data_IF_373381615503
#
_entry.id   IF_373381615503
#
_cell.length_a   1.000
_cell.length_b   1.000
_cell.length_c   1.000
_cell.angle_alpha   90.00
_cell.angle_beta   90.00
_cell.angle_gamma   90.00
#
_symmetry.space_group_name_H-M   'P 1'
#
loop_
_entity.id
_entity.type
_entity.pdbx_description
1 polymer ?
#
# COMPACT_ATOMS: atom_id res chain seq x y z
N UNK A 1 30.72 22.75 24.72
CA UNK A 1 29.31 22.53 23.84
C UNK A 1 28.43 21.49 24.79
N UNK A 2 26.84 22.19 25.35
CA UNK A 2 25.98 21.09 26.05
C UNK A 2 25.74 20.40 24.70
N UNK A 3 25.90 18.78 25.00
CA UNK A 3 25.06 18.30 24.27
C UNK A 3 23.62 18.40 23.92
N UNK A 4 22.65 19.21 25.20
CA UNK A 4 21.51 19.41 24.68
C UNK A 4 21.44 19.95 23.75
N UNK A 5 21.82 20.98 23.39
CA UNK A 5 22.22 22.30 22.95
C UNK A 5 22.59 21.73 21.34
N UNK A 6 23.28 20.73 21.13
CA UNK A 6 23.62 19.83 19.63
C UNK A 6 22.61 19.10 19.46
N UNK A 7 22.13 18.53 19.91
CA UNK A 7 20.76 17.61 19.71
C UNK A 7 19.22 18.61 19.28
N UNK A 8 19.81 19.61 19.97
CA UNK A 8 18.13 21.18 19.42
C UNK A 8 18.43 21.57 18.09
N UNK A 9 19.96 21.88 18.02
CA UNK A 9 20.15 21.93 16.60
C UNK A 9 20.09 21.13 15.16
N UNK A 10 20.36 19.96 15.62
CA UNK A 10 20.64 18.73 14.96
C UNK A 10 19.19 18.32 14.54
N UNK A 11 17.77 18.45 15.30
CA UNK A 11 16.35 18.24 15.32
C UNK A 11 16.01 19.67 14.35
N UNK A 12 16.19 20.37 14.73
CA UNK A 12 15.78 22.28 13.60
C UNK A 12 16.65 22.07 12.74
N UNK A 13 18.01 21.37 11.89
CA UNK A 13 17.98 20.91 10.55
C UNK A 13 17.46 20.15 10.16
N UNK A 14 17.25 18.99 10.70
CA UNK A 14 16.72 17.52 9.78
C UNK A 14 15.05 18.14 10.03
N UNK A 15 14.47 18.61 10.93
CA UNK A 15 13.25 19.37 10.22
C UNK A 15 13.05 20.35 9.46
N UNK A 16 13.80 21.50 8.90
CA UNK A 16 14.18 22.16 8.46
C UNK A 16 14.12 21.18 6.87
N UNK A 17 14.80 20.23 6.24
CA UNK A 17 14.86 19.63 5.36
C UNK A 17 13.90 18.16 5.11
N UNK A 18 13.53 17.71 6.04
CA UNK A 18 12.74 17.11 6.26
C UNK A 18 11.36 16.85 5.39
N UNK A 19 10.98 18.03 4.96
CA UNK A 19 9.42 18.82 4.58
C UNK A 19 10.45 18.46 3.18
N UNK A 20 11.04 18.79 2.77
CA UNK A 20 11.59 18.65 1.34
C UNK A 20 11.38 17.38 0.83
N UNK A 21 11.45 16.12 1.52
CA UNK A 21 11.65 14.44 1.14
C UNK A 21 10.13 14.15 1.57
N UNK A 22 9.55 13.23 0.78
CA UNK A 22 8.13 12.55 1.03
C UNK A 22 8.40 11.46 1.94
N UNK A 23 8.83 11.62 3.37
CA UNK A 23 9.20 10.80 4.12
C UNK A 23 7.83 10.35 4.91
N UNK A 24 7.44 9.30 4.70
CA UNK A 24 6.16 8.83 5.87
C UNK A 24 6.47 8.37 7.30
N UNK A 25 5.72 9.28 7.58
CA UNK A 25 5.67 9.30 9.41
C UNK A 25 4.23 8.17 10.12
N UNK A 26 5.28 7.09 10.83
CA UNK A 26 3.93 6.80 11.39
C UNK A 26 3.08 7.12 12.58
N UNK A 27 2.31 7.77 13.08
CA UNK A 27 1.21 8.10 14.66
C UNK A 27 -0.15 7.06 14.36
N UNK A 28 0.48 6.24 15.39
CA UNK A 28 -0.47 5.02 15.83
C UNK A 28 -1.23 4.25 14.88
N UNK A 29 -2.27 4.12 14.33
CA UNK A 29 -2.53 3.44 12.85
C UNK A 29 -2.70 4.00 12.01
N UNK A 30 -2.46 4.99 12.07
CA UNK A 30 -1.94 5.93 10.47
C UNK A 30 -0.57 6.22 10.36
N UNK A 31 -0.27 6.11 9.05
CA UNK A 31 0.67 6.87 8.03
C UNK A 31 0.33 7.82 7.76
N UNK A 32 1.41 9.30 8.16
CA UNK A 32 1.33 10.60 7.65
C UNK A 32 2.23 11.33 6.35
N UNK A 33 1.93 11.11 5.19
CA UNK A 33 3.01 11.56 4.18
C UNK A 33 2.39 12.96 3.85
N UNK A 34 3.24 14.20 4.32
CA UNK A 34 2.95 15.34 4.07
C UNK A 34 1.26 15.67 4.46
N UNK A 35 0.53 15.90 3.34
CA UNK A 35 -0.98 16.85 3.74
C UNK A 35 -2.31 15.11 3.37
N UNK A 36 -1.23 14.36 3.16
CA UNK A 36 -2.25 12.62 3.44
C UNK A 36 -1.84 12.30 4.39
N UNK A 37 -3.24 11.69 4.76
CA UNK A 37 -3.03 10.70 5.67
C UNK A 37 -3.85 9.02 5.42
N UNK A 38 -2.71 8.17 5.60
CA UNK A 38 -3.70 6.89 5.35
C UNK A 38 -4.10 6.31 6.74
N UNK A 39 -5.22 5.36 6.86
CA UNK A 39 -5.78 4.94 7.93
C UNK A 39 -6.09 3.91 7.80
N UNK A 40 -5.98 2.65 8.45
CA UNK A 40 -6.48 1.37 8.64
C UNK A 40 -7.46 1.12 9.06
N UNK A 41 -8.64 0.27 8.37
CA UNK A 41 -10.28 -0.33 9.05
C UNK A 41 -10.26 -1.96 8.41
N UNK A 42 -10.89 -2.51 9.20
CA UNK A 42 -11.32 -4.04 8.44
C UNK A 42 -11.57 -3.75 7.28
N UNK A 43 -11.85 -3.02 6.35
CA UNK A 43 -12.06 -3.18 4.91
C UNK A 43 -10.90 -2.76 4.40
N UNK A 44 -9.92 -2.31 4.50
CA UNK A 44 -8.66 -1.90 3.71
C UNK A 44 -8.17 -0.69 4.54
N UNK A 45 -6.87 -0.02 3.47
CA UNK A 45 -6.41 1.37 3.55
C UNK A 45 -7.37 2.42 2.71
N UNK A 46 -7.66 3.10 3.93
CA UNK A 46 -8.37 4.54 3.37
C UNK A 46 -7.27 5.96 3.04
N UNK A 47 -7.37 6.54 2.34
CA UNK A 47 -6.29 7.53 1.80
C UNK A 47 -7.18 9.28 1.67
N UNK A 48 -6.30 9.71 2.60
CA UNK A 48 -7.79 11.37 3.12
C UNK A 48 -6.27 12.62 2.22
N UNK A 49 -6.76 13.62 2.06
CA UNK A 49 -6.34 14.53 1.82
C UNK A 49 -6.98 15.48 3.07
N UNK A 50 -6.14 15.94 4.19
CA UNK A 50 -6.21 16.92 4.87
C UNK A 50 -6.85 18.44 4.81
N UNK A 51 -6.02 18.83 3.47
CA UNK A 51 -6.45 19.90 2.65
C UNK A 51 -8.10 20.33 2.33
N UNK A 52 -8.67 19.33 2.32
CA UNK A 52 -10.20 19.12 1.55
C UNK A 52 -10.74 18.85 2.74
N UNK A 53 -9.80 17.68 3.92
CA UNK A 53 -10.82 17.01 4.61
C UNK A 53 -11.53 15.84 3.62
N UNK A 54 -11.15 15.24 2.74
CA UNK A 54 -11.66 14.31 1.72
C UNK A 54 -11.23 13.16 1.52
N UNK A 55 -11.86 12.06 1.40
CA UNK A 55 -11.60 10.79 1.60
C UNK A 55 -11.05 10.72 -0.02
N UNK A 56 -10.01 10.25 -0.25
CA UNK A 56 -9.76 10.54 -1.88
C UNK A 56 -10.00 9.42 -2.22
N UNK A 57 -9.67 7.81 -1.97
CA UNK A 57 -10.01 6.05 -1.79
C UNK A 57 -9.85 5.35 -1.14
N UNK A 58 -9.90 3.94 -1.63
CA UNK A 58 -9.87 2.99 -0.25
C UNK A 58 -8.93 2.09 -0.81
N UNK A 59 -7.89 1.41 -0.59
CA UNK A 59 -6.97 0.30 -1.68
C UNK A 59 -7.45 -0.90 -0.01
N UNK A 60 -7.24 -2.20 -1.19
CA UNK A 60 -7.44 -3.42 -0.50
C UNK A 60 -5.54 -3.52 -0.12
N UNK A 61 -4.71 -3.11 -0.81
CA UNK A 61 -3.23 -3.16 -0.05
C UNK A 61 -2.82 -1.63 0.33
N UNK A 62 -2.07 -1.92 1.58
CA UNK A 62 -0.81 -1.00 2.28
C UNK A 62 -0.15 -0.01 1.16
N UNK A 63 0.39 -0.90 0.24
CA UNK A 63 1.49 -0.52 -0.85
C UNK A 63 0.99 -0.09 -2.03
N UNK A 64 -0.59 0.29 -2.34
CA UNK A 64 -1.43 0.78 -3.07
C UNK A 64 -1.34 2.09 -2.32
N UNK A 65 -1.74 2.52 -1.29
CA UNK A 65 -2.45 3.47 0.04
C UNK A 65 -1.22 4.39 -0.04
N UNK A 66 0.11 4.10 0.28
CA UNK A 66 1.57 4.23 0.03
C UNK A 66 1.56 4.98 -1.32
N UNK A 67 1.84 4.40 -2.21
CA UNK A 67 1.71 4.69 -3.94
C UNK A 67 0.75 6.11 -3.92
N UNK A 68 -0.37 5.91 -3.58
CA UNK A 68 -1.51 6.56 -4.19
C UNK A 68 -1.10 7.69 -3.23
N UNK A 69 -0.54 7.73 -1.89
CA UNK A 69 -0.36 8.90 -0.63
C UNK A 69 1.09 9.51 -1.50
N UNK A 70 2.28 9.11 -1.95
CA UNK A 70 3.28 9.33 -2.72
C UNK A 70 2.70 10.11 -3.67
N UNK A 71 2.24 9.47 -4.83
CA UNK A 71 1.90 10.11 -5.76
C UNK A 71 1.58 11.90 -5.98
N UNK A 72 0.51 12.12 -5.10
CA UNK A 72 -0.54 12.68 -4.54
C UNK A 72 0.56 13.94 -4.34
N UNK A 73 0.86 13.65 -3.38
CA UNK A 73 2.02 14.24 -2.29
C UNK A 73 3.34 15.08 -3.35
N UNK A 74 3.84 14.29 -4.58
CA UNK A 74 4.48 14.41 -5.23
C UNK A 74 3.83 15.33 -6.60
N UNK A 75 2.96 15.25 -6.56
CA UNK A 75 1.78 16.28 -7.91
C UNK A 75 1.76 15.48 -9.22
N UNK A 76 1.96 13.56 -8.78
CA UNK A 76 1.86 13.17 -10.35
C UNK A 76 0.39 12.32 -10.18
N UNK A 77 -1.06 12.97 -10.61
CA UNK A 77 -2.13 12.56 -10.31
C UNK A 77 -2.10 11.31 -11.70
N UNK A 78 -1.53 11.64 -12.74
CA UNK A 78 -1.59 10.54 -13.96
C UNK A 78 -1.58 9.23 -13.15
N UNK A 79 -1.08 8.68 -12.35
CA UNK A 79 -0.71 7.47 -12.08
C UNK A 79 -1.53 6.81 -10.95
N UNK A 80 -2.49 7.46 -10.65
CA UNK A 80 -3.68 7.26 -9.32
C UNK A 80 -4.97 6.06 -10.00
N UNK A 81 -4.84 6.45 -10.89
CA UNK A 81 -6.37 5.45 -11.26
C UNK A 81 -5.74 3.98 -12.01
N UNK A 82 -4.23 4.36 -12.30
CA UNK A 82 -2.99 3.00 -12.47
C UNK A 82 -3.12 1.89 -11.49
N UNK A 83 -2.54 2.97 -10.59
CA UNK A 83 -2.63 2.24 -9.10
C UNK A 83 -3.87 1.69 -8.33
N UNK A 84 -5.06 2.43 -8.42
CA UNK A 84 -6.13 1.72 -8.06
C UNK A 84 -6.51 0.49 -8.99
N UNK A 85 -6.13 0.54 -10.21
CA UNK A 85 -6.57 -0.28 -10.93
C UNK A 85 -5.89 -1.75 -11.12
N UNK A 86 -4.18 -2.04 -10.88
CA UNK A 86 -3.85 -2.77 -10.00
C UNK A 86 -3.92 -3.44 -8.57
N UNK A 87 -4.44 -2.39 -7.45
CA UNK A 87 -5.14 -2.81 -6.78
C UNK A 87 -6.06 -3.69 -6.33
N UNK A 88 -7.24 -3.24 -7.37
CA UNK A 88 -8.53 -4.16 -7.64
C UNK A 88 -8.44 -5.80 -8.15
N UNK A 89 -7.19 -5.32 -9.16
CA UNK A 89 -6.82 -6.95 -9.97
C UNK A 89 -6.19 -8.21 -8.76
N UNK A 90 -4.93 -6.84 -8.16
CA UNK A 90 -4.58 -8.09 -6.63
C UNK A 90 -5.58 -8.12 -5.91
N UNK A 91 -6.52 -7.55 -5.27
CA UNK A 91 -7.60 -8.30 -4.49
C UNK A 91 -8.37 -8.86 -5.44
N UNK A 92 -9.08 -8.73 -6.33
CA UNK A 92 -9.61 -9.92 -7.12
C UNK A 92 -8.61 -11.43 -7.80
N UNK A 93 -7.90 -11.89 -7.86
CA UNK A 93 -7.14 -12.61 -7.51
C UNK A 93 -6.73 -13.15 -6.37
N UNK A 94 -6.36 -12.75 -5.32
CA UNK A 94 -6.30 -13.07 -4.09
C UNK A 94 -7.30 -13.55 -3.16
N UNK A 95 -8.83 -13.05 -3.89
CA UNK A 95 -10.22 -13.74 -3.48
C UNK A 95 -10.14 -15.01 -4.13
N UNK A 96 -9.51 -15.53 -5.45
CA UNK A 96 -9.34 -16.53 -6.21
C UNK A 96 -8.72 -17.70 -5.21
N UNK A 97 -7.47 -16.89 -4.80
CA UNK A 97 -6.67 -17.81 -4.35
C UNK A 97 -7.13 -18.07 -2.76
N UNK A 98 -7.79 -17.55 -2.20
CA UNK A 98 -8.51 -17.75 -0.94
C UNK A 98 -9.95 -19.11 -1.20
N UNK A 99 -10.40 -18.63 -2.29
CA UNK A 99 -11.43 -19.68 -2.79
C UNK A 99 -10.81 -21.29 -3.12
N UNK A 100 -9.81 -21.00 -4.16
CA UNK A 100 -8.40 -22.19 -4.10
C UNK A 100 -8.73 -22.82 -2.83
N UNK A 101 -7.86 -22.40 -1.91
CA UNK A 101 -7.46 -22.99 -0.52
C UNK A 101 -9.06 -23.76 0.00
N UNK A 102 -9.86 -22.83 0.13
CA UNK A 102 -11.15 -23.67 0.62
C UNK A 102 -11.21 -24.71 0.08
N UNK A 103 -11.42 -24.89 -1.18
CA UNK A 103 -11.64 -26.40 -2.45
C UNK A 103 -10.12 -27.05 -1.86
N UNK A 104 -9.32 -26.97 -1.20
CA UNK A 104 -7.80 -28.05 -1.16
C UNK A 104 -8.80 -28.06 0.02
N UNK A 105 -8.86 -27.70 0.85
CA UNK A 105 -9.52 -28.13 2.53
C UNK A 105 -10.43 -29.20 2.49
N UNK A 106 -11.60 -28.48 2.07
CA UNK A 106 -12.69 -28.92 2.18
C UNK A 106 -13.76 -29.81 0.97
N UNK A 107 -12.73 -30.34 -0.12
CA UNK A 107 -13.30 -31.21 -1.41
C UNK A 107 -12.64 -32.49 -0.68
N UNK A 108 -13.53 -33.08 -1.07
CA UNK A 108 -13.11 -35.03 -0.78
C UNK A 108 -12.39 -35.60 -2.64
N UNK A 109 -13.07 -34.72 -3.75
CA UNK A 109 -12.57 -35.18 -4.77
C UNK A 109 -10.97 -34.26 -4.92
N UNK A 110 -10.18 -35.72 -5.33
CA UNK A 110 -8.49 -35.62 -5.35
C UNK A 110 -8.45 -35.07 -6.41
N UNK A 111 -9.31 -35.16 -7.94
CA UNK A 111 -8.78 -34.24 -9.22
C UNK A 111 -9.17 -32.80 -8.90
N UNK A 112 -10.28 -32.65 -7.86
CA UNK A 112 -10.70 -30.93 -7.58
C UNK A 112 -9.52 -30.25 -7.04
N UNK A 113 -8.82 -31.18 -5.61
CA UNK A 113 -8.54 -30.73 -5.27
C UNK A 113 -6.69 -30.41 -5.46
N UNK A 114 -6.30 -31.09 -6.97
CA UNK A 114 -4.93 -31.23 -7.74
C UNK A 114 -4.91 -30.14 -8.55
N UNK A 115 -6.64 -29.97 -9.32
CA UNK A 115 -6.60 -29.00 -10.07
C UNK A 115 -6.55 -27.52 -8.95
N UNK A 116 -7.26 -27.79 -7.89
CA UNK A 116 -7.29 -26.37 -6.85
C UNK A 116 -5.89 -25.75 -6.55
N UNK A 117 -4.73 -26.83 -6.62
CA UNK A 117 -3.20 -26.37 -6.51
C UNK A 117 -2.57 -25.94 -7.36
N UNK A 118 -2.77 -26.47 -8.48
CA UNK A 118 -2.20 -25.65 -9.37
C UNK A 118 -2.58 -24.22 -10.18
N UNK A 119 -3.90 -23.77 -10.03
CA UNK A 119 -4.64 -22.85 -10.12
C UNK A 119 -3.92 -21.72 -9.18
N UNK A 120 -3.70 -22.48 -7.86
CA UNK A 120 -3.75 -21.57 -6.88
C UNK A 120 -2.33 -20.68 -7.20
N UNK A 121 -1.05 -21.81 -7.43
CA UNK A 121 0.28 -21.88 -7.62
C UNK A 121 0.57 -20.67 -8.79
N UNK A 122 -0.41 -20.84 -9.95
CA UNK A 122 -0.58 -20.09 -11.03
C UNK A 122 -0.77 -18.03 -10.91
N UNK A 123 -2.30 -18.33 -9.91
CA UNK A 123 -3.00 -17.17 -9.43
C UNK A 123 -2.07 -16.09 -8.45
N UNK A 124 -1.50 -16.90 -7.73
CA UNK A 124 -0.07 -16.59 -6.60
C UNK A 124 0.98 -15.68 -7.36
N UNK A 125 0.93 -16.83 -8.44
CA UNK A 125 2.82 -15.61 -9.00
C UNK A 125 1.89 -14.82 -9.91
N UNK A 126 1.06 -14.53 -10.32
CA UNK A 126 0.13 -13.16 -10.93
C UNK A 126 -0.14 -12.22 -9.84
N UNK A 127 -0.50 -12.75 -8.60
CA UNK A 127 -0.47 -11.03 -7.48
C UNK A 127 0.92 -10.93 -7.49
N UNK A 128 1.63 -11.61 -7.33
CA UNK A 128 3.27 -11.50 -6.70
C UNK A 128 3.89 -10.34 -7.95
N UNK A 129 3.49 -10.47 -9.12
CA UNK A 129 3.67 -10.01 -10.44
C UNK A 129 3.08 -8.35 -10.48
N UNK A 130 1.79 -8.47 -9.79
CA UNK A 130 0.86 -6.95 -9.80
C UNK A 130 1.54 -6.40 -8.57
N UNK A 131 1.75 -7.09 -7.82
CA UNK A 131 2.23 -6.45 -6.10
C UNK A 131 3.75 -5.49 -6.38
N UNK A 132 4.86 -6.28 -7.66
CA UNK A 132 6.37 -5.84 -8.07
C UNK A 132 5.97 -4.42 -8.39
N UNK A 133 4.45 -4.38 -9.32
CA UNK A 133 4.44 -3.68 -10.46
C UNK A 133 3.63 -2.32 -9.52
N UNK A 134 3.45 -2.25 -8.42
CA UNK A 134 2.75 -1.87 -7.95
C UNK A 134 4.29 -1.02 -6.83
N UNK A 135 5.02 -1.48 -6.57
CA UNK A 135 6.18 -1.49 -5.79
C UNK A 135 6.87 -0.12 -6.50
N UNK A 136 6.85 0.37 -7.64
CA UNK A 136 7.45 0.78 -8.73
C UNK A 136 7.12 1.92 -8.52
N UNK A 137 5.71 2.29 -8.48
CA UNK A 137 4.91 3.48 -7.74
C UNK A 137 5.39 3.95 -6.52
N UNK A 138 6.00 3.29 -5.15
CA UNK A 138 6.24 3.32 -4.76
C UNK A 138 7.99 3.84 -4.19
N UNK A 139 8.83 3.38 -5.16
CA UNK A 139 10.17 3.41 -4.97
C UNK A 139 10.45 3.92 -6.15
N UNK A 140 11.54 4.86 -6.05
CA UNK A 140 12.43 5.61 -7.39
C UNK A 140 13.48 4.46 -7.60
N UNK A 141 13.42 4.52 -9.31
CA UNK A 141 14.41 3.50 -9.52
C UNK A 141 16.02 4.62 -9.92
#
# INVERSE_FOLDING_TARGET
>A
MNTKNLSKKLLKLIDRNIHKVCVPIQNGNSVRLKHLIIRENNYGHLVYDLRDNKQITTTFTKTAAVAIAKNLAEGQNHSIDRIIDLDREIQAKYNKCVQYKSTMINSDNPISIDNANIRYDITWEDVLTLRDSLDQYVFDK
#
